data_IF_867774860701
#
_entry.id   IF_867774860701
#
_cell.length_a   1.000
_cell.length_b   1.000
_cell.length_c   1.000
_cell.angle_alpha   90.00
_cell.angle_beta   90.00
_cell.angle_gamma   90.00
#
_symmetry.space_group_name_H-M   'P 1'
#
loop_
_entity.id
_entity.type
_entity.pdbx_description
1 polymer ?
#
# COMPACT_ATOMS: atom_id res chain seq x y z
N UNK A 1 -5.13 -10.17 -0.45
CA UNK A 1 -5.39 -10.58 -1.57
C UNK A 1 -4.27 -12.08 -1.47
N UNK A 2 -4.73 -13.04 -1.99
CA UNK A 2 -3.94 -14.18 -2.15
C UNK A 2 -3.93 -14.63 -3.46
N UNK A 3 -3.05 -15.46 -3.95
CA UNK A 3 -2.82 -16.29 -4.83
C UNK A 3 -3.73 -17.74 -4.69
N UNK A 4 -4.09 -18.13 -6.07
CA UNK A 4 -4.78 -19.40 -6.03
C UNK A 4 -4.29 -20.48 -7.28
N UNK A 5 -3.98 -21.59 -6.29
CA UNK A 5 -3.84 -22.69 -6.97
C UNK A 5 -5.17 -23.60 -6.74
N UNK A 6 -5.21 -24.01 -8.25
CA UNK A 6 -6.67 -24.97 -8.15
C UNK A 6 -6.17 -26.02 -8.94
N UNK A 7 -6.13 -27.23 -8.50
CA UNK A 7 -6.18 -28.34 -9.70
C UNK A 7 -6.99 -28.45 -10.77
N UNK A 8 -6.74 -28.75 -11.93
CA UNK A 8 -7.77 -28.66 -13.20
C UNK A 8 -6.81 -29.44 -14.02
N UNK A 9 -7.74 -30.01 -15.12
CA UNK A 9 -7.12 -30.74 -16.66
C UNK A 9 -6.52 -28.59 -16.97
N UNK A 10 -5.92 -28.86 -18.49
CA UNK A 10 -5.34 -28.16 -19.20
C UNK A 10 -6.38 -27.51 -19.91
N UNK A 11 -6.85 -28.13 -20.49
CA UNK A 11 -8.39 -28.31 -21.52
C UNK A 11 -9.17 -27.24 -20.28
N UNK A 12 -9.52 -27.38 -19.31
CA UNK A 12 -10.90 -26.56 -18.34
C UNK A 12 -9.73 -25.21 -17.91
N UNK A 13 -8.43 -25.31 -17.94
CA UNK A 13 -7.60 -23.92 -17.79
C UNK A 13 -7.52 -22.56 -18.80
N UNK A 14 -7.57 -23.60 -20.24
CA UNK A 14 -7.58 -22.53 -20.97
C UNK A 14 -9.25 -22.09 -21.85
N UNK A 15 -10.34 -23.00 -21.12
CA UNK A 15 -11.86 -22.34 -21.10
C UNK A 15 -11.73 -20.94 -19.98
N UNK A 16 -10.96 -21.33 -18.68
CA UNK A 16 -11.29 -20.40 -17.57
C UNK A 16 -11.35 -19.20 -18.22
N UNK A 17 -12.44 -18.40 -17.47
CA UNK A 17 -12.57 -17.00 -17.84
C UNK A 17 -11.11 -15.97 -16.92
N UNK A 18 -10.88 -15.53 -17.60
CA UNK A 18 -9.81 -14.42 -17.99
C UNK A 18 -10.21 -13.11 -16.40
N UNK A 19 -9.31 -13.01 -15.19
CA UNK A 19 -9.43 -12.02 -14.16
C UNK A 19 -8.91 -10.73 -14.53
N UNK A 20 -9.01 -9.47 -14.64
CA UNK A 20 -8.52 -8.61 -15.42
C UNK A 20 -7.56 -8.43 -14.21
N UNK A 21 -5.89 -7.93 -14.35
CA UNK A 21 -5.26 -7.26 -13.22
C UNK A 21 -4.35 -9.14 -12.83
N UNK A 22 -4.51 -10.15 -13.23
CA UNK A 22 -4.52 -11.44 -12.80
C UNK A 22 -3.40 -11.95 -13.80
N UNK A 23 -2.55 -12.45 -13.64
CA UNK A 23 -1.64 -13.96 -14.17
C UNK A 23 -2.58 -14.92 -14.33
N UNK A 24 -2.66 -15.49 -15.03
CA UNK A 24 -2.96 -17.21 -15.30
C UNK A 24 -2.14 -17.99 -15.94
N UNK A 25 -1.45 -18.87 -15.20
CA UNK A 25 -0.48 -19.95 -15.54
C UNK A 25 -0.72 -21.60 -15.19
N UNK A 26 -0.56 -22.50 -16.37
CA UNK A 26 -0.77 -23.45 -15.83
C UNK A 26 0.93 -24.88 -15.84
N UNK A 27 0.70 -25.25 -14.95
CA UNK A 27 1.85 -26.39 -14.80
C UNK A 27 1.57 -27.56 -13.60
N UNK A 28 2.26 -28.82 -13.73
CA UNK A 28 1.73 -29.48 -12.79
C UNK A 28 0.18 -29.84 -12.39
N UNK A 29 -0.83 -29.60 -13.63
CA UNK A 29 -1.92 -30.08 -12.91
C UNK A 29 -2.65 -29.08 -12.31
N UNK A 30 -2.44 -28.02 -12.64
CA UNK A 30 -2.45 -26.94 -11.83
C UNK A 30 -2.76 -25.44 -12.42
N UNK A 31 -3.84 -24.94 -12.36
CA UNK A 31 -4.02 -23.58 -12.57
C UNK A 31 -3.31 -22.36 -11.48
N UNK A 32 -2.24 -22.13 -12.00
CA UNK A 32 -1.71 -20.69 -10.64
C UNK A 32 -2.29 -19.75 -10.96
N UNK A 33 -3.19 -18.86 -9.97
CA UNK A 33 -3.59 -17.18 -10.38
C UNK A 33 -3.01 -16.85 -9.26
N UNK A 34 -2.07 -15.54 -10.17
CA UNK A 34 -1.41 -14.52 -9.07
C UNK A 34 -1.43 -13.41 -9.38
N UNK A 35 -1.57 -12.19 -8.76
CA UNK A 35 -1.94 -11.07 -9.34
C UNK A 35 -0.84 -10.48 -9.99
N UNK A 36 -0.92 -10.15 -11.30
CA UNK A 36 -0.20 -9.38 -12.49
C UNK A 36 0.25 -7.55 -11.99
N UNK A 37 1.57 -7.86 -11.49
CA UNK A 37 2.01 -6.41 -11.62
C UNK A 37 2.17 -5.73 -12.89
N UNK A 38 1.08 -5.07 -13.41
CA UNK A 38 1.90 -3.88 -14.53
C UNK A 38 1.76 -2.53 -13.82
N UNK A 39 2.73 -2.17 -14.19
CA UNK A 39 2.52 -0.01 -13.88
C UNK A 39 1.92 0.27 -14.85
N UNK A 40 0.74 1.22 -14.87
CA UNK A 40 0.22 2.14 -15.37
C UNK A 40 0.55 3.08 -14.86
N UNK A 41 0.60 3.95 -16.03
CA UNK A 41 1.11 5.22 -15.78
C UNK A 41 -0.26 6.16 -15.94
N UNK A 42 -0.83 6.61 -15.23
CA UNK A 42 -2.12 7.36 -15.39
C UNK A 42 -1.83 8.87 -14.79
N UNK A 43 -2.78 9.69 -15.95
CA UNK A 43 -2.65 11.34 -15.26
C UNK A 43 -3.92 11.48 -14.54
N UNK A 44 -4.04 12.10 -13.18
CA UNK A 44 -5.27 12.10 -12.22
C UNK A 44 -5.00 13.91 -12.56
N UNK A 45 -6.38 14.50 -12.51
CA UNK A 45 -6.79 15.96 -12.65
C UNK A 45 -7.34 15.85 -11.76
N UNK A 46 -6.64 16.90 -10.34
CA UNK A 46 -7.03 16.68 -8.95
C UNK A 46 -7.20 18.07 -9.04
N UNK A 47 -9.25 18.25 -9.09
CA UNK A 47 -9.59 19.63 -8.34
C UNK A 47 -9.94 19.51 -6.60
N UNK A 48 -9.67 21.16 -6.21
CA UNK A 48 -10.29 21.24 -4.91
C UNK A 48 -11.35 20.85 -5.15
N UNK A 49 -11.47 20.43 -3.48
CA UNK A 49 -12.79 19.91 -2.94
C UNK A 49 -13.60 20.68 -1.90
N UNK A 50 -14.41 21.09 -1.19
CA UNK A 50 -14.69 21.85 -0.19
C UNK A 50 -14.66 20.38 0.84
N UNK A 51 -13.73 20.99 2.07
CA UNK A 51 -13.47 19.78 2.95
C UNK A 51 -13.74 20.52 4.52
N UNK A 52 -14.47 19.91 5.15
CA UNK A 52 -14.77 20.63 6.49
C UNK A 52 -13.85 19.43 7.32
N UNK A 53 -13.38 20.01 8.04
CA UNK A 53 -12.24 19.26 8.99
C UNK A 53 -13.36 19.53 10.15
N UNK A 54 -13.12 17.65 10.20
CA UNK A 54 -13.57 17.31 11.83
C UNK A 54 -12.88 18.13 12.84
N UNK A 55 -13.60 18.10 14.05
CA UNK A 55 -13.06 18.43 15.14
C UNK A 55 -11.94 17.88 15.46
N UNK A 56 -10.69 18.50 15.96
CA UNK A 56 -9.28 18.28 16.46
C UNK A 56 -8.32 17.67 14.94
N UNK A 57 -8.75 18.13 13.83
CA UNK A 57 -8.24 17.56 12.55
C UNK A 57 -7.14 18.45 12.92
N UNK A 58 -5.70 18.29 12.96
CA UNK A 58 -4.71 19.49 11.59
C UNK A 58 -4.00 18.69 10.49
N UNK A 59 -3.38 19.31 10.20
CA UNK A 59 -2.10 19.01 9.12
C UNK A 59 -0.75 19.74 9.72
N UNK A 60 0.25 18.62 10.05
CA UNK A 60 1.49 19.37 10.11
C UNK A 60 2.66 19.03 9.24
N UNK A 61 4.11 19.62 9.64
CA UNK A 61 5.02 18.73 9.17
C UNK A 61 5.32 17.54 9.53
N UNK A 62 5.93 16.46 9.32
CA UNK A 62 6.54 14.95 9.35
C UNK A 62 7.34 15.03 9.88
N UNK A 63 7.88 14.06 11.34
CA UNK A 63 8.79 14.47 12.42
C UNK A 63 9.67 12.38 12.42
N UNK A 64 10.74 12.64 12.13
CA UNK A 64 11.64 10.98 13.02
C UNK A 64 10.73 10.70 13.74
N UNK A 65 10.11 11.49 15.19
CA UNK A 65 9.35 10.70 16.44
C UNK A 65 7.71 10.43 15.48
N UNK A 66 7.61 10.65 14.34
CA UNK A 66 6.17 10.22 13.67
C UNK A 66 6.40 8.41 13.58
N UNK A 67 7.71 8.01 13.27
CA UNK A 67 7.77 6.50 12.59
C UNK A 67 6.96 5.42 12.95
N UNK A 68 6.71 5.65 13.96
CA UNK A 68 5.90 4.13 14.75
C UNK A 68 4.25 4.45 14.45
N UNK A 69 4.13 5.42 14.87
CA UNK A 69 2.71 5.91 14.26
C UNK A 69 2.52 5.80 12.46
N UNK A 70 3.46 5.97 11.97
CA UNK A 70 3.36 5.95 10.45
C UNK A 70 3.76 4.69 9.96
N UNK A 71 3.92 3.79 10.58
CA UNK A 71 4.12 2.03 10.45
C UNK A 71 2.43 1.60 10.46
N UNK A 72 2.29 2.17 11.81
CA UNK A 72 0.94 1.55 11.93
C UNK A 72 -0.16 2.04 10.98
N UNK A 73 -0.26 3.35 10.15
CA UNK A 73 -0.65 3.91 9.21
C UNK A 73 -0.72 3.24 8.06
N UNK A 74 0.58 2.96 7.54
CA UNK A 74 1.07 2.04 6.60
C UNK A 74 0.63 0.72 6.47
N UNK A 75 0.27 -0.17 7.66
CA UNK A 75 -0.21 -1.21 7.64
C UNK A 75 -1.54 -0.70 7.12
N UNK A 76 -2.56 -0.12 8.05
CA UNK A 76 -3.89 0.02 7.96
C UNK A 76 -4.20 0.68 6.55
N UNK A 77 -3.62 1.60 5.59
CA UNK A 77 -3.34 1.72 4.42
C UNK A 77 -3.42 1.20 3.07
N UNK A 78 -2.21 0.06 3.93
CA UNK A 78 -1.52 -0.71 2.35
C UNK A 78 -1.35 -2.46 2.76
N UNK A 79 -1.60 -2.83 4.04
CA UNK A 79 -1.67 -4.21 4.37
C UNK A 79 -2.17 -4.94 3.45
N UNK A 80 -3.30 -4.77 3.08
CA UNK A 80 -4.25 -5.82 1.82
C UNK A 80 -4.15 -5.94 1.12
N UNK A 81 -3.03 -4.63 0.30
CA UNK A 81 -2.81 -4.22 -0.88
C UNK A 81 -2.29 -5.58 -1.91
N UNK A 82 -2.04 -5.50 -3.26
CA UNK A 82 -1.75 -6.31 -4.36
C UNK A 82 -0.11 -5.84 -4.42
N UNK A 83 0.81 -5.24 -3.44
CA UNK A 83 1.78 -5.46 -3.55
C UNK A 83 2.01 -6.76 -2.26
N UNK A 84 1.46 -6.85 -1.30
CA UNK A 84 1.79 -7.90 -0.22
C UNK A 84 0.84 -9.14 -0.23
N UNK A 85 0.35 -9.36 -1.99
CA UNK A 85 -0.10 -10.93 -2.21
C UNK A 85 1.01 -12.03 -1.52
N UNK A 86 0.20 -12.69 -0.96
CA UNK A 86 0.75 -13.95 -0.14
C UNK A 86 2.11 -13.64 1.04
N UNK A 87 2.09 -12.74 1.45
CA UNK A 87 3.43 -12.28 2.11
C UNK A 87 2.09 -12.52 3.62
N UNK A 88 3.56 -13.37 4.79
CA UNK A 88 2.64 -13.56 5.63
C UNK A 88 3.01 -12.11 6.89
N UNK A 89 2.10 -12.17 7.60
CA UNK A 89 1.41 -10.77 8.33
C UNK A 89 2.96 -10.11 8.98
N UNK A 90 3.79 -10.66 9.18
CA UNK A 90 5.49 -10.44 9.48
C UNK A 90 6.27 -9.83 8.49
N UNK A 91 5.96 -10.36 7.26
CA UNK A 91 7.04 -9.70 6.32
C UNK A 91 6.13 -8.01 5.97
N UNK A 92 4.59 -8.11 6.05
CA UNK A 92 4.01 -7.08 5.72
C UNK A 92 4.42 -5.77 6.59
N UNK A 93 4.65 -6.18 8.02
CA UNK A 93 5.38 -5.54 9.26
C UNK A 93 6.37 -5.23 8.86
N UNK A 94 7.35 -5.87 8.67
CA UNK A 94 9.20 -5.23 8.12
C UNK A 94 9.04 -4.52 6.86
N UNK A 95 8.23 -5.04 5.99
CA UNK A 95 7.97 -4.21 4.70
C UNK A 95 7.70 -2.71 5.23
N UNK A 96 7.19 -2.24 5.94
CA UNK A 96 6.25 -1.19 6.55
C UNK A 96 7.10 -0.31 7.61
N UNK A 97 7.92 -1.16 8.58
CA UNK A 97 9.31 -0.24 8.86
C UNK A 97 10.22 -0.41 7.72
N UNK A 98 10.68 -1.34 7.26
CA UNK A 98 11.77 -0.13 6.47
C UNK A 98 11.63 0.41 5.07
N UNK A 99 10.39 0.76 4.90
CA UNK A 99 9.65 1.59 4.22
C UNK A 99 9.87 3.08 4.64
N UNK A 100 9.00 3.19 6.25
CA UNK A 100 9.61 4.30 6.72
C UNK A 100 10.91 4.96 7.54
N UNK A 101 11.53 3.66 7.68
CA UNK A 101 13.08 4.07 8.32
C UNK A 101 13.69 4.40 7.16
N UNK A 102 13.99 3.65 5.89
CA UNK A 102 14.52 4.35 4.38
C UNK A 102 13.89 5.49 4.22
N UNK A 103 12.84 5.92 4.34
CA UNK A 103 12.19 7.13 3.95
C UNK A 103 13.58 8.24 4.89
N UNK A 104 13.35 8.34 6.25
CA UNK A 104 14.01 8.80 7.11
C UNK A 104 15.40 9.19 7.10
N UNK A 105 15.62 8.27 6.47
CA UNK A 105 17.26 7.64 6.68
C UNK A 105 17.94 8.39 5.30
N UNK A 106 17.08 8.89 4.25
CA UNK A 106 16.99 9.10 2.72
C UNK A 106 17.46 8.10 2.04
N UNK A 107 17.57 6.72 2.44
CA UNK A 107 17.95 5.88 1.58
C UNK A 107 17.33 5.72 -0.37
N UNK A 108 16.19 6.61 0.16
CA UNK A 108 15.24 6.74 -1.36
C UNK A 108 15.16 7.91 -1.78
N UNK A 109 15.95 8.65 -1.67
CA UNK A 109 15.88 9.91 -1.62
C UNK A 109 15.81 10.91 -0.49
N UNK A 110 15.91 12.22 -0.65
CA UNK A 110 15.88 13.05 0.65
C UNK A 110 14.84 13.59 1.05
N UNK A 111 14.30 12.84 2.23
CA UNK A 111 13.14 13.59 2.88
C UNK A 111 12.55 15.19 2.51
N UNK A 112 11.84 15.53 1.53
CA UNK A 112 11.50 16.62 1.33
C UNK A 112 10.47 17.49 2.55
N UNK A 113 10.88 19.00 3.04
CA UNK A 113 10.12 19.65 3.31
C UNK A 113 8.99 19.58 3.46
N UNK A 114 7.78 19.57 2.46
CA UNK A 114 6.60 19.67 2.48
C UNK A 114 6.03 18.22 2.54
N UNK A 115 6.52 17.44 3.32
CA UNK A 115 6.03 15.98 3.60
C UNK A 115 4.81 15.86 4.45
N UNK A 116 3.93 15.97 4.63
CA UNK A 116 2.72 16.62 5.88
C UNK A 116 2.48 15.31 6.14
N UNK A 117 1.87 15.30 7.54
CA UNK A 117 0.88 14.40 8.80
C UNK A 117 -0.20 14.96 8.52
N UNK A 118 -1.32 14.28 8.18
CA UNK A 118 -2.71 14.63 9.09
C UNK A 118 -3.38 14.14 9.97
N UNK A 119 -3.50 14.60 11.25
CA UNK A 119 -3.97 14.27 12.46
C UNK A 119 -5.27 14.14 12.91
N UNK A 120 -5.39 13.81 13.73
CA UNK A 120 -6.81 14.02 14.46
C UNK A 120 -6.95 13.77 16.10
N UNK A 121 -7.25 15.17 16.69
CA UNK A 121 -6.67 14.94 17.97
C UNK A 121 -8.17 14.80 18.62
N UNK A 122 -8.43 13.75 19.54
CA UNK A 122 -9.72 12.96 20.25
C UNK A 122 -8.64 13.23 21.69
N UNK A 123 -9.66 11.63 22.64
CA UNK A 123 -8.51 11.37 23.65
C UNK A 123 -7.19 11.02 23.32
N UNK A 124 -6.85 10.79 22.39
CA UNK A 124 -5.36 10.47 22.04
C UNK A 124 -5.08 11.10 20.58
N UNK A 125 -4.01 11.59 20.24
CA UNK A 125 -3.90 11.97 18.88
C UNK A 125 -3.42 10.67 17.75
N UNK A 126 -4.17 10.68 16.80
CA UNK A 126 -4.20 9.43 15.83
C UNK A 126 -3.54 10.30 14.65
N UNK A 127 -3.02 9.19 13.76
CA UNK A 127 -2.64 9.72 12.39
C UNK A 127 -3.58 8.57 11.74
N UNK A 128 -3.79 9.60 10.73
CA UNK A 128 -5.05 9.45 9.42
C UNK A 128 -4.60 9.28 7.88
N UNK A 129 -3.16 9.72 7.87
CA UNK A 129 -2.63 9.78 6.75
C UNK A 129 -1.25 10.46 6.36
N UNK A 130 -0.67 10.41 5.21
CA UNK A 130 0.73 10.88 5.55
C UNK A 130 0.77 11.29 4.02
N UNK A 131 1.75 12.24 3.33
CA UNK A 131 2.12 12.54 2.07
C UNK A 131 3.71 12.70 2.17
N UNK A 132 4.30 11.85 1.80
CA UNK A 132 5.61 11.32 1.98
C UNK A 132 6.62 12.14 0.76
N UNK A 133 7.00 12.74 0.77
CA UNK A 133 7.33 13.53 -0.66
C UNK A 133 9.17 13.26 -0.49
N UNK A 134 10.09 12.97 -1.47
CA UNK A 134 11.16 12.98 -1.95
C UNK A 134 12.01 13.73 -2.79
N UNK A 135 13.03 14.15 -2.31
CA UNK A 135 14.02 15.17 -3.80
C UNK A 135 14.18 13.91 -5.03
#
# INVERSE_FOLDING_TARGET
>A
MRSQDIEMTFEDWERMPWRFGWKHEYWDGHAHISPRHKAVIVRLTIEPRDFVAPQGFSVRRVSRRDSERLIDTFLDAFGDGVEYCDYKPEAVKAAAHSTIVDYFSGKRGAPHRSSRLAIVKGEQEIVVGAALLVK
#
